data_IF_654412668311
#
_entry.id   IF_654412668311
#
_cell.length_a   1.000
_cell.length_b   1.000
_cell.length_c   1.000
_cell.angle_alpha   90.00
_cell.angle_beta   90.00
_cell.angle_gamma   90.00
#
_symmetry.space_group_name_H-M   'P 1'
#
loop_
_entity.id
_entity.type
_entity.pdbx_description
1 polymer ?
#
# COMPACT_ATOMS: atom_id res chain seq x y z
N UNK A 1 -6.20 -3.50 -7.92
CA UNK A 1 -5.90 -1.50 -7.91
C UNK A 1 -6.13 -0.93 -6.44
N UNK A 2 -5.95 -0.55 -5.67
CA UNK A 2 -6.46 -0.01 -4.38
C UNK A 2 -6.27 1.53 -4.17
N UNK A 3 -6.86 2.16 -3.69
CA UNK A 3 -6.96 3.62 -3.25
C UNK A 3 -6.46 3.94 -1.98
N UNK A 4 -5.41 4.74 -1.94
CA UNK A 4 -4.91 5.13 -0.40
C UNK A 4 -4.61 6.66 -0.61
N UNK A 5 -4.88 7.17 0.76
CA UNK A 5 -4.58 8.46 1.51
C UNK A 5 -3.02 9.25 1.44
N UNK A 6 -2.55 10.66 1.68
CA UNK A 6 -1.36 10.99 1.28
C UNK A 6 -0.90 11.11 2.74
N UNK A 7 -2.17 11.18 3.93
CA UNK A 7 -1.93 11.43 4.97
C UNK A 7 -0.70 9.89 6.07
N UNK A 8 -0.14 10.35 6.81
CA UNK A 8 0.47 9.42 7.26
C UNK A 8 -0.40 8.86 8.56
N UNK A 9 -1.80 8.75 8.29
CA UNK A 9 -2.27 8.14 9.26
C UNK A 9 -2.26 6.85 8.88
N UNK A 10 -2.27 5.76 10.32
CA UNK A 10 -2.60 4.19 9.47
C UNK A 10 -4.63 3.82 8.49
N UNK A 11 -3.60 3.32 7.54
CA UNK A 11 -4.81 2.52 6.83
C UNK A 11 -4.46 1.15 6.67
N UNK A 12 -5.76 1.18 6.13
CA UNK A 12 -6.16 -0.58 6.62
C UNK A 12 -6.19 -1.25 5.25
N UNK A 13 -5.29 -2.11 4.33
CA UNK A 13 -5.90 -2.80 3.27
C UNK A 13 -5.93 -4.32 3.57
N UNK A 14 -7.30 -4.73 2.78
CA UNK A 14 -7.44 -5.94 2.99
C UNK A 14 -7.61 -6.53 1.64
N UNK A 15 -6.86 -8.06 1.54
CA UNK A 15 -6.15 -8.20 0.28
C UNK A 15 -6.76 -9.81 0.50
N UNK A 16 -6.70 -11.25 -0.57
CA UNK A 16 -6.50 -12.34 -0.72
C UNK A 16 -5.29 -12.96 -0.97
N UNK A 17 -4.44 -13.17 -0.10
CA UNK A 17 -3.02 -13.45 -0.76
C UNK A 17 -3.11 -14.82 -0.72
N UNK A 18 -2.06 -15.19 -1.79
CA UNK A 18 -1.35 -16.69 -1.63
C UNK A 18 -1.32 -17.82 -0.46
N UNK A 19 -0.68 -17.03 0.37
CA UNK A 19 -0.42 -17.47 1.45
C UNK A 19 -0.80 -16.54 2.95
N UNK A 20 -1.13 -17.18 3.94
CA UNK A 20 -2.02 -16.23 5.28
C UNK A 20 -0.71 -16.37 6.34
N UNK A 21 0.60 -16.18 6.17
CA UNK A 21 1.71 -15.48 7.39
C UNK A 21 1.10 -14.40 8.74
N UNK A 22 1.77 -14.76 9.58
CA UNK A 22 1.18 -14.11 10.92
C UNK A 22 1.78 -12.90 10.47
N UNK A 23 2.91 -12.56 9.68
CA UNK A 23 3.54 -11.21 9.68
C UNK A 23 4.49 -11.24 8.17
N UNK A 24 4.90 -10.22 7.66
CA UNK A 24 4.59 -9.94 6.52
C UNK A 24 6.00 -8.75 6.33
N UNK A 25 6.55 -8.89 4.88
CA UNK A 25 7.48 -7.66 4.64
C UNK A 25 6.71 -7.00 3.68
N UNK A 26 6.09 -5.69 3.63
CA UNK A 26 5.59 -4.72 3.36
C UNK A 26 6.40 -3.77 2.30
N UNK A 27 6.57 -3.89 0.69
CA UNK A 27 7.24 -3.26 0.32
C UNK A 27 6.18 -1.92 -0.80
N UNK A 28 6.35 -1.14 -0.41
CA UNK A 28 5.74 0.26 -1.62
C UNK A 28 6.84 0.92 -2.16
N UNK A 29 7.00 1.44 -3.93
CA UNK A 29 7.94 1.82 -4.85
C UNK A 29 7.21 2.49 -5.69
N UNK A 30 7.57 4.02 -5.03
CA UNK A 30 6.48 4.71 -5.85
C UNK A 30 7.25 4.93 -7.64
N UNK A 31 6.49 5.16 -8.60
CA UNK A 31 7.00 4.08 -9.85
C UNK A 31 7.19 5.53 -10.83
N UNK A 32 6.97 6.67 -10.18
CA UNK A 32 7.27 8.09 -11.19
C UNK A 32 8.97 8.11 -10.35
N UNK A 33 9.55 7.77 -9.52
CA UNK A 33 10.90 7.99 -8.89
C UNK A 33 11.54 7.01 -8.56
N UNK A 34 10.93 5.55 -8.97
CA UNK A 34 11.12 4.16 -8.36
C UNK A 34 12.23 3.70 -7.14
N UNK A 35 11.79 4.50 -6.09
CA UNK A 35 12.38 4.75 -5.18
C UNK A 35 11.40 3.73 -4.41
N UNK A 36 11.85 2.66 -3.28
CA UNK A 36 11.03 1.37 -2.58
C UNK A 36 11.11 1.76 -1.21
N UNK A 37 9.90 1.81 -0.11
CA UNK A 37 10.17 2.14 1.05
C UNK A 37 9.56 0.24 1.40
N UNK A 38 10.65 -0.06 2.24
CA UNK A 38 10.41 -1.07 2.81
C UNK A 38 10.12 -1.30 4.19
N UNK A 39 9.20 -2.19 4.83
CA UNK A 39 8.58 -2.33 6.18
C UNK A 39 8.58 -3.96 6.30
N UNK A 40 9.69 -4.11 7.82
CA UNK A 40 9.39 -5.53 8.01
C UNK A 40 8.79 -6.00 9.25
N UNK A 41 7.84 -6.87 9.63
CA UNK A 41 7.86 -7.41 10.50
C UNK A 41 5.44 -7.16 10.87
N UNK A 42 5.00 -6.35 9.43
CA UNK A 42 4.01 -6.31 9.06
C UNK A 42 2.89 -7.39 10.12
N UNK A 43 2.11 -6.86 10.73
CA UNK A 43 1.36 -7.70 11.26
C UNK A 43 0.06 -7.97 10.07
N UNK A 44 -0.32 -9.65 9.96
CA UNK A 44 -0.75 -9.76 8.72
C UNK A 44 -1.97 -10.69 9.03
N UNK A 45 -3.39 -10.06 9.21
CA UNK A 45 -4.59 -10.92 10.40
C UNK A 45 -5.80 -11.78 9.12
N UNK A 46 -5.47 -12.67 9.24
CA UNK A 46 -6.65 -13.43 8.46
C UNK A 46 -7.77 -13.68 9.10
N UNK A 47 -9.24 -12.89 8.51
CA UNK A 47 -10.24 -13.60 8.49
C UNK A 47 -10.94 -14.23 7.71
N UNK A 48 -11.20 -15.14 7.71
CA UNK A 48 -12.03 -16.29 6.92
C UNK A 48 -10.71 -16.28 5.26
N UNK A 49 -11.46 -15.84 4.47
CA UNK A 49 -10.19 -16.32 2.70
C UNK A 49 -10.15 -14.39 2.60
N UNK A 50 -9.59 -13.74 3.79
CA UNK A 50 -9.43 -12.63 3.14
C UNK A 50 -7.88 -12.31 4.46
N UNK A 51 -7.02 -11.80 4.14
CA UNK A 51 -6.20 -11.15 5.23
C UNK A 51 -6.30 -9.45 5.44
N UNK A 52 -6.22 -9.06 6.39
CA UNK A 52 -5.57 -7.63 6.67
C UNK A 52 -4.49 -7.04 7.06
N UNK A 53 -3.96 -6.04 7.00
CA UNK A 53 -2.94 -5.11 7.53
C UNK A 53 -3.02 -3.85 7.56
N UNK A 54 -2.52 -3.14 8.43
CA UNK A 54 -2.42 -1.45 8.86
C UNK A 54 -1.35 -1.27 9.12
N UNK A 55 -0.73 0.12 7.89
CA UNK A 55 0.56 0.60 8.16
C UNK A 55 -0.05 2.08 8.34
N UNK A 56 0.85 3.17 8.29
CA UNK A 56 0.81 4.35 7.98
C UNK A 56 2.13 4.58 6.62
N UNK A 57 1.08 5.51 5.63
CA UNK A 57 2.03 5.91 4.63
C UNK A 57 2.55 6.67 4.82
N UNK A 58 3.48 7.53 3.66
CA UNK A 58 4.11 8.40 2.87
C UNK A 58 4.15 8.97 1.70
N UNK A 59 2.75 8.86 0.98
CA UNK A 59 2.56 8.90 -0.61
C UNK A 59 2.71 10.66 -0.53
N UNK A 60 2.13 10.58 -2.24
CA UNK A 60 2.44 11.79 -2.94
C UNK A 60 1.11 11.95 -3.33
N UNK A 61 0.00 12.89 -3.59
CA UNK A 61 -0.84 13.32 -4.58
C UNK A 61 -0.88 12.72 -5.73
N UNK A 62 -1.93 12.04 -6.46
CA UNK A 62 -1.89 11.75 -8.08
C UNK A 62 -1.02 10.99 -8.03
N UNK A 63 -0.27 9.95 -7.48
CA UNK A 63 1.00 9.14 -7.81
C UNK A 63 0.15 7.86 -7.81
N UNK A 64 1.22 6.78 -8.57
CA UNK A 64 0.75 5.25 -8.63
C UNK A 64 2.32 4.93 -8.15
N UNK A 65 1.87 3.78 -7.09
CA UNK A 65 2.97 2.72 -6.28
C UNK A 65 2.52 1.69 -6.60
N UNK A 66 3.17 0.47 -6.66
CA UNK A 66 3.82 -0.97 -6.61
C UNK A 66 3.36 -1.59 -5.10
N UNK A 67 2.71 -2.00 -5.10
CA UNK A 67 2.26 -2.86 -3.62
C UNK A 67 3.05 -4.69 -3.81
N UNK A 68 3.99 -4.52 -3.00
CA UNK A 68 4.28 -5.55 -3.05
C UNK A 68 4.38 -6.77 -1.28
N UNK A 69 3.85 -7.66 -1.06
CA UNK A 69 3.85 -8.20 0.25
C UNK A 69 4.22 -9.91 0.48
N UNK A 70 5.92 -9.82 0.85
CA UNK A 70 6.49 -11.06 0.88
C UNK A 70 6.21 -11.61 2.35
N UNK A 71 5.54 -12.95 2.31
CA UNK A 71 5.98 -13.87 3.51
C UNK A 71 7.57 -14.55 3.49
N UNK A 72 8.05 -14.62 4.60
CA UNK A 72 8.44 -16.03 4.73
C UNK A 72 9.89 -15.78 6.00
N UNK A 73 10.48 -17.18 6.20
CA UNK A 73 12.02 -16.16 7.48
C UNK A 73 12.45 -15.64 7.11
N UNK A 74 12.86 -15.12 6.32
CA UNK A 74 13.74 -13.80 5.88
C UNK A 74 13.15 -12.16 6.40
N UNK A 75 11.73 -12.52 6.58
CA UNK A 75 11.13 -11.20 6.73
C UNK A 75 11.31 -10.29 8.17
N UNK A 76 11.56 -11.48 8.78
CA UNK A 76 11.54 -10.78 10.47
C UNK A 76 12.77 -11.30 10.86
N UNK A 77 14.00 -10.57 10.30
CA UNK A 77 15.33 -11.12 10.93
C UNK A 77 15.54 -10.97 12.58
N UNK A 78 14.91 -9.95 13.52
CA UNK A 78 14.65 -9.74 15.07
C UNK A 78 14.19 -10.66 15.93
N UNK A 79 13.09 -11.34 14.95
CA UNK A 79 11.82 -12.32 16.24
C UNK A 79 12.25 -13.31 16.09
N UNK A 80 13.77 -14.29 15.28
CA UNK A 80 14.10 -15.60 15.18
C UNK A 80 15.36 -15.96 16.36
N UNK A 81 15.26 -15.56 17.25
CA UNK A 81 16.13 -15.67 18.43
C UNK A 81 15.68 -17.48 19.42
N UNK A 82 14.57 -17.49 18.70
CA UNK A 82 14.07 -19.06 19.31
C UNK A 82 13.64 -20.40 18.94
N UNK A 83 14.30 -20.54 18.00
CA UNK A 83 14.73 -21.47 17.43
C UNK A 83 16.27 -22.40 17.36
N UNK A 84 17.15 -21.88 18.04
CA UNK A 84 18.30 -22.25 17.97
C UNK A 84 19.30 -23.32 18.60
N UNK A 85 17.71 -24.55 19.25
CA UNK A 85 17.47 -25.42 19.61
C UNK A 85 16.89 -27.07 19.16
N UNK A 86 15.91 -26.85 18.18
CA UNK A 86 15.19 -27.36 16.86
C UNK A 86 14.94 -27.85 15.23
N UNK A 87 16.49 -27.16 15.22
CA UNK A 87 16.53 -27.51 13.43
C UNK A 87 17.75 -27.92 13.12
N UNK A 88 18.04 -29.14 12.44
CA UNK A 88 18.94 -29.96 11.66
C UNK A 88 19.23 -29.31 10.45
N UNK A 89 18.64 -28.44 10.25
CA UNK A 89 18.80 -27.27 8.26
C UNK A 89 20.08 -27.09 8.38
N UNK A 90 21.08 -27.13 7.12
CA UNK A 90 22.40 -26.88 7.12
C UNK A 90 22.31 -24.93 6.82
N UNK A 91 22.95 -24.37 7.70
CA UNK A 91 23.09 -22.82 7.58
C UNK A 91 23.01 -22.09 6.56
N UNK A 92 23.56 -22.48 5.38
CA UNK A 92 23.33 -22.20 3.75
C UNK A 92 21.91 -22.46 3.15
N UNK A 93 21.03 -22.98 3.98
CA UNK A 93 19.29 -23.23 3.33
C UNK A 93 18.64 -22.49 3.74
N UNK A 94 18.73 -21.71 4.88
CA UNK A 94 17.82 -20.74 5.65
C UNK A 94 17.52 -19.18 4.88
N UNK A 95 18.67 -18.81 4.13
CA UNK A 95 18.50 -17.28 3.89
C UNK A 95 18.00 -17.29 2.27
N UNK A 96 16.77 -18.03 1.85
CA UNK A 96 16.13 -17.57 0.90
C UNK A 96 14.48 -17.85 0.83
N UNK A 97 13.91 -17.86 1.52
CA UNK A 97 12.34 -18.15 1.93
C UNK A 97 11.21 -17.31 1.35
N UNK A 98 11.81 -15.78 1.25
CA UNK A 98 10.96 -14.47 0.91
C UNK A 98 10.00 -15.36 -0.16
N UNK A 99 8.71 -15.30 -0.17
CA UNK A 99 8.29 -15.72 -1.11
C UNK A 99 6.99 -14.42 -1.46
N UNK A 100 6.96 -14.04 -2.82
CA UNK A 100 5.29 -12.68 -3.14
C UNK A 100 4.42 -13.85 -2.66
N UNK A 101 3.62 -13.11 -1.73
CA UNK A 101 2.37 -14.07 -1.63
C UNK A 101 1.22 -12.83 -2.32
N UNK A 102 1.68 -11.45 -2.61
CA UNK A 102 0.75 -10.34 -2.61
C UNK A 102 1.46 -9.45 -3.58
N UNK A 103 1.01 -8.86 -4.78
CA UNK A 103 0.70 -7.75 -5.98
C UNK A 103 -0.11 -6.92 -5.65
N UNK A 104 -0.18 -5.71 -5.86
CA UNK A 104 -1.05 -4.89 -6.23
C UNK A 104 -0.64 -2.99 -6.96
N UNK A 105 -1.21 -2.55 -7.78
CA UNK A 105 -1.09 -1.16 -7.33
C UNK A 105 -1.74 -0.09 -6.56
N UNK A 106 -1.40 0.73 -6.33
CA UNK A 106 -1.97 1.40 -5.41
C UNK A 106 -1.82 3.25 -6.39
N UNK A 107 -2.91 4.09 -6.05
CA UNK A 107 -3.29 5.33 -6.71
C UNK A 107 -3.56 6.10 -5.15
N UNK A 108 -2.35 6.78 -5.27
CA UNK A 108 -2.94 7.94 -3.76
C UNK A 108 -3.69 8.86 -4.38
N UNK A 109 -4.79 9.20 -3.58
CA UNK A 109 -5.55 10.63 -4.00
C UNK A 109 -6.36 10.65 -1.99
N UNK A 110 -6.33 11.86 -2.24
CA UNK A 110 -7.31 12.46 -0.82
C UNK A 110 -8.44 12.81 -1.08
N UNK A 111 -8.69 12.81 -3.27
CA UNK A 111 -9.97 13.15 -3.48
C UNK A 111 -11.20 11.73 -3.13
N UNK A 112 -12.29 12.24 -3.04
CA UNK A 112 -13.45 11.14 -2.73
C UNK A 112 -13.64 10.72 -3.75
N UNK A 113 -13.23 9.32 -4.20
CA UNK A 113 -13.62 8.43 -5.13
C UNK A 113 -14.50 7.67 -5.17
N UNK A 114 -15.84 7.20 -6.11
CA UNK A 114 -16.23 6.68 -5.86
C UNK A 114 -17.20 5.77 -7.48
N UNK A 115 -16.56 5.34 -8.16
CA UNK A 115 -16.41 4.50 -9.20
C UNK A 115 -18.06 3.99 -9.44
N UNK A 116 -18.77 3.66 -8.41
CA UNK A 116 -20.30 3.00 -8.91
C UNK A 116 -21.26 4.97 -9.11
N UNK A 117 -20.57 5.80 -8.68
CA UNK A 117 -21.47 6.70 -9.15
C UNK A 117 -20.75 7.89 -10.30
N UNK A 118 -20.24 6.83 -10.56
CA UNK A 118 -19.02 7.81 -11.90
C UNK A 118 -18.22 8.97 -11.12
N UNK A 119 -17.82 9.42 -9.88
CA UNK A 119 -16.90 10.10 -9.19
C UNK A 119 -15.33 9.45 -9.50
N UNK A 120 -14.99 10.01 -10.13
CA UNK A 120 -13.14 9.62 -10.46
C UNK A 120 -12.78 10.84 -10.28
N UNK A 121 -11.15 10.05 -10.15
CA UNK A 121 -10.30 11.31 -9.89
C UNK A 121 -9.85 12.39 -10.98
N UNK A 122 -9.99 13.86 -10.75
CA UNK A 122 -9.25 14.87 -11.75
C UNK A 122 -8.45 15.47 -11.20
N UNK A 123 -7.34 16.30 -11.90
CA UNK A 123 -6.12 16.89 -11.79
C UNK A 123 -6.30 17.73 -10.90
N UNK A 124 -7.34 18.51 -11.64
CA UNK A 124 -7.06 19.51 -11.02
C UNK A 124 -8.26 20.18 -9.95
N UNK A 125 -8.57 19.02 -9.27
CA UNK A 125 -10.08 18.82 -8.36
C UNK A 125 -9.75 20.30 -7.41
N UNK A 126 -10.83 21.28 -7.77
CA UNK A 126 -10.55 21.93 -6.50
C UNK A 126 -10.29 23.37 -6.82
N UNK A 127 -9.35 23.51 -8.37
CA UNK A 127 -8.35 24.60 -8.71
C UNK A 127 -9.59 25.72 -9.39
N UNK A 128 -10.31 25.30 -9.60
CA UNK A 128 -10.98 26.16 -10.38
C UNK A 128 -12.83 26.14 -9.78
N UNK A 129 -13.36 27.93 -9.73
CA UNK A 129 -14.36 27.44 -9.35
C UNK A 129 -15.06 28.06 -10.58
N UNK A 130 -16.62 27.73 -10.67
CA UNK A 130 -17.28 27.96 -12.12
C UNK A 130 -18.40 28.80 -11.24
N UNK A 131 -18.10 29.90 -12.12
CA UNK A 131 -18.90 31.13 -12.11
C UNK A 131 -20.34 31.00 -12.53
N UNK A 132 -21.41 31.12 -11.73
CA UNK A 132 -22.54 30.61 -12.22
C UNK A 132 -23.73 31.89 -12.26
N UNK A 133 -22.90 32.92 -12.52
CA UNK A 133 -23.53 34.49 -13.40
C UNK A 133 -23.07 34.46 -14.62
N UNK A 134 -24.63 35.00 -15.14
CA UNK A 134 -24.15 35.17 -16.50
C UNK A 134 -23.81 35.88 -16.61
N UNK A 135 -22.22 36.39 -18.03
CA UNK A 135 -22.60 35.49 -18.88
C UNK A 135 -21.19 34.29 -18.48
N UNK A 136 -21.83 33.28 -18.65
CA UNK A 136 -20.59 32.14 -17.95
C UNK A 136 -19.59 31.65 -18.42
N UNK A 137 -18.84 33.04 -18.61
CA UNK A 137 -17.35 32.56 -19.61
C UNK A 137 -16.12 33.02 -18.99
N UNK A 138 -16.39 32.94 -17.70
CA UNK A 138 -15.05 33.65 -16.55
C UNK A 138 -14.86 32.49 -15.49
N UNK A 139 -13.75 31.88 -15.94
CA UNK A 139 -12.88 31.33 -14.57
C UNK A 139 -11.68 32.32 -14.21
N UNK A 140 -12.16 31.60 -12.97
CA UNK A 140 -11.01 32.33 -11.68
C UNK A 140 -10.30 31.35 -11.23
N UNK A 141 -8.62 31.56 -11.14
CA UNK A 141 -7.53 30.85 -10.62
C UNK A 141 -7.93 31.30 -9.17
N UNK A 142 -7.92 30.36 -7.89
CA UNK A 142 -7.63 30.46 -6.82
C UNK A 142 -6.17 30.30 -6.23
N UNK A 143 -5.61 31.84 -5.83
CA UNK A 143 -4.31 31.21 -5.72
C UNK A 143 -3.85 30.53 -4.02
#
# INVERSE_FOLDING_TARGET
MKILQTGGANQTLTVVPRSYPSSVTLTVRDTSTNTSTVTQTVTFTKSNDKASFTHAYNLKEGRFYDLKLEGGIGANWNELTTLWQSTTDNWESVFSSLETIYLDKIFCTDQTINQATNSYYTINSGDYTETTSYPEDEYTIID
#
